data_IF_733450398669
#
_entry.id   IF_733450398669
#
_cell.length_a   1.000
_cell.length_b   1.000
_cell.length_c   1.000
_cell.angle_alpha   90.00
_cell.angle_beta   90.00
_cell.angle_gamma   90.00
#
_symmetry.space_group_name_H-M   'P 1'
#
loop_
_entity.id
_entity.type
_entity.pdbx_description
1 polymer ?
#
# COMPACT_ATOMS: atom_id res chain seq x y z
N UNK A 1 12.49 0.01 0.30
CA UNK A 1 12.28 -0.61 -0.45
C UNK A 1 13.27 -0.85 -1.34
N UNK A 2 13.69 -0.01 -2.61
CA UNK A 2 14.73 -0.43 -3.69
C UNK A 2 15.92 -1.05 -2.95
N UNK A 3 16.45 -0.26 -1.84
CA UNK A 3 17.49 -1.01 -1.00
C UNK A 3 17.41 -1.95 -0.77
N UNK A 4 16.27 -2.60 0.01
CA UNK A 4 15.77 -3.69 -0.06
C UNK A 4 16.21 -4.94 -0.70
N UNK A 5 15.23 -4.27 -1.89
CA UNK A 5 15.04 -5.72 -2.83
C UNK A 5 16.66 -6.09 -3.63
N UNK A 6 17.08 -4.68 -3.63
CA UNK A 6 19.05 -5.06 -4.31
C UNK A 6 19.12 -6.20 -3.38
N UNK A 7 19.37 -5.59 -1.92
CA UNK A 7 20.34 -6.31 -0.96
C UNK A 7 19.43 -8.03 -1.21
N UNK A 8 18.32 -8.37 -1.25
CA UNK A 8 18.15 -9.55 -1.23
C UNK A 8 18.80 -9.98 -2.65
N UNK A 9 18.33 -9.05 -3.89
CA UNK A 9 19.49 -9.73 -4.68
C UNK A 9 20.61 -10.24 -4.96
N UNK A 10 21.19 -9.16 -4.00
CA UNK A 10 22.83 -8.95 -3.84
C UNK A 10 22.88 -10.74 -2.83
N UNK A 11 22.63 -10.78 -1.81
CA UNK A 11 22.36 -11.52 -1.08
C UNK A 11 22.27 -12.98 -1.58
N UNK A 12 21.23 -13.51 -2.76
CA UNK A 12 21.39 -14.53 -3.48
C UNK A 12 21.87 -14.59 -5.18
N UNK A 13 22.73 -14.00 -4.87
CA UNK A 13 23.82 -13.85 -6.08
C UNK A 13 23.23 -13.51 -7.33
N UNK A 14 21.91 -12.77 -7.15
CA UNK A 14 21.02 -12.59 -8.80
C UNK A 14 20.08 -13.86 -9.11
N UNK A 15 20.50 -15.05 -8.36
CA UNK A 15 19.04 -15.86 -8.50
C UNK A 15 17.68 -15.83 -8.32
N UNK A 16 16.72 -16.25 -8.83
CA UNK A 16 15.28 -16.27 -8.33
C UNK A 16 15.01 -17.37 -7.81
N UNK A 17 14.21 -17.48 -6.56
CA UNK A 17 13.80 -18.53 -5.76
C UNK A 17 12.25 -18.76 -5.84
N UNK A 18 11.50 -17.82 -6.65
CA UNK A 18 10.37 -17.48 -6.48
C UNK A 18 9.49 -18.80 -8.01
N UNK A 19 8.57 -18.82 -7.72
CA UNK A 19 7.78 -19.73 -8.67
C UNK A 19 8.21 -19.35 -10.34
N UNK A 20 9.05 -20.55 -10.96
CA UNK A 20 9.64 -19.99 -13.14
C UNK A 20 8.51 -20.25 -13.54
N UNK A 21 8.32 -19.44 -14.22
CA UNK A 21 7.40 -19.26 -15.59
C UNK A 21 8.10 -20.48 -16.73
N UNK A 22 8.93 -21.08 -16.46
CA UNK A 22 9.72 -21.66 -17.50
C UNK A 22 10.08 -22.97 -17.42
N UNK A 23 9.83 -24.00 -16.27
CA UNK A 23 10.32 -25.31 -15.97
C UNK A 23 10.80 -25.02 -14.63
N UNK A 24 10.80 -26.31 -14.09
CA UNK A 24 11.16 -26.53 -12.49
C UNK A 24 9.61 -27.38 -11.69
N UNK A 25 10.30 -28.05 -10.64
CA UNK A 25 9.01 -28.30 -9.68
C UNK A 25 8.05 -26.94 -9.59
N UNK A 26 6.77 -27.03 -9.33
CA UNK A 26 5.98 -26.54 -8.91
C UNK A 26 6.45 -25.29 -7.58
N UNK A 27 7.11 -24.86 -7.30
CA UNK A 27 7.49 -24.12 -5.80
C UNK A 27 6.00 -23.71 -5.35
N UNK A 28 5.06 -24.23 -4.48
CA UNK A 28 4.10 -23.33 -3.84
C UNK A 28 4.76 -23.15 -2.87
N UNK A 29 6.05 -22.95 -2.39
CA UNK A 29 6.26 -22.31 -0.59
C UNK A 29 5.59 -21.22 -0.43
N UNK A 30 5.09 -21.07 0.64
CA UNK A 30 5.12 -19.56 1.33
C UNK A 30 6.07 -18.52 0.98
N UNK A 31 7.36 -18.85 0.74
CA UNK A 31 8.47 -18.22 0.40
C UNK A 31 8.40 -17.67 -1.06
N UNK A 32 7.95 -18.68 -2.06
CA UNK A 32 7.59 -18.04 -3.27
C UNK A 32 6.92 -17.42 -3.52
N UNK A 33 5.94 -17.20 -2.75
CA UNK A 33 4.58 -16.39 -2.81
C UNK A 33 5.53 -15.03 -2.25
N UNK A 34 5.41 -15.48 -1.37
CA UNK A 34 6.18 -13.90 -0.45
C UNK A 34 7.06 -12.91 -1.30
N UNK A 35 7.95 -13.75 -1.94
CA UNK A 35 8.90 -13.12 -3.01
C UNK A 35 8.32 -12.83 -4.65
N UNK A 36 7.21 -13.53 -4.88
CA UNK A 36 6.34 -13.40 -6.32
C UNK A 36 5.50 -12.02 -5.57
N UNK A 37 4.50 -12.11 -4.42
CA UNK A 37 3.83 -10.98 -4.24
C UNK A 37 4.50 -9.80 -4.28
N UNK A 38 6.21 -9.58 -3.26
CA UNK A 38 6.69 -8.70 -2.76
C UNK A 38 7.55 -8.06 -4.26
N UNK A 39 7.71 -8.74 -5.20
CA UNK A 39 8.43 -7.64 -6.51
C UNK A 39 7.25 -7.31 -7.17
N UNK A 40 6.06 -7.66 -6.92
CA UNK A 40 5.16 -7.30 -8.16
C UNK A 40 4.46 -6.02 -7.23
N UNK A 41 4.42 -5.85 -5.86
CA UNK A 41 4.48 -4.84 -5.25
C UNK A 41 5.15 -3.85 -4.60
N UNK A 42 6.39 -4.14 -5.32
CA UNK A 42 7.66 -2.91 -5.36
C UNK A 42 7.23 -2.37 -6.93
N UNK A 43 7.59 -3.04 -7.78
CA UNK A 43 7.22 -3.01 -9.26
C UNK A 43 5.96 -2.07 -9.58
N UNK A 44 4.59 -2.52 -8.79
CA UNK A 44 3.82 -1.36 -9.44
C UNK A 44 3.26 -0.44 -8.12
N UNK A 45 3.59 -0.48 -7.25
CA UNK A 45 4.51 0.77 -6.11
C UNK A 45 5.56 2.06 -7.17
N UNK A 46 6.40 1.66 -7.97
CA UNK A 46 7.09 1.97 -8.57
C UNK A 46 6.75 2.82 -9.71
N UNK A 47 5.58 2.06 -10.55
CA UNK A 47 4.96 2.86 -11.77
C UNK A 47 4.14 3.86 -11.20
N UNK A 48 3.78 3.91 -9.67
CA UNK A 48 3.13 5.30 -9.14
C UNK A 48 3.77 6.60 -9.62
N UNK A 49 4.47 7.01 -9.11
CA UNK A 49 5.39 8.13 -9.26
C UNK A 49 6.00 8.33 -10.59
N UNK A 50 6.23 7.58 -11.57
CA UNK A 50 6.62 7.11 -12.16
C UNK A 50 5.12 7.87 -14.14
N UNK A 51 4.03 7.32 -13.31
CA UNK A 51 3.15 7.32 -13.77
C UNK A 51 2.33 8.89 -13.37
N UNK A 52 2.53 9.30 -12.11
CA UNK A 52 2.36 10.65 -11.65
C UNK A 52 3.30 12.00 -12.51
N UNK A 53 4.49 11.64 -12.96
CA UNK A 53 4.96 12.59 -13.80
C UNK A 53 4.56 12.76 -15.06
N UNK A 54 4.14 11.59 -15.90
CA UNK A 54 3.49 11.48 -16.94
C UNK A 54 1.92 12.16 -17.28
N UNK A 55 1.29 12.22 -15.64
CA UNK A 55 -0.03 13.36 -15.51
C UNK A 55 -0.08 13.68 -16.58
N UNK A 56 -1.91 13.78 -17.52
CA UNK A 56 -2.40 14.45 -18.30
C UNK A 56 -2.95 16.21 -17.29
N UNK A 57 -2.80 17.27 -18.16
CA UNK A 57 -3.25 18.52 -17.78
C UNK A 57 -4.30 18.50 -16.69
N UNK A 58 -5.04 19.32 -16.06
CA UNK A 58 -6.06 19.67 -14.85
C UNK A 58 -7.74 19.32 -15.64
N UNK A 59 -7.46 20.19 -17.30
CA UNK A 59 -8.66 20.11 -18.05
C UNK A 59 -8.48 19.20 -19.14
N UNK A 60 -7.21 17.76 -18.97
CA UNK A 60 -7.82 17.27 -19.86
C UNK A 60 -8.61 15.49 -20.21
N UNK A 61 -9.34 15.72 -20.87
CA UNK A 61 -10.45 14.46 -21.33
C UNK A 61 -10.04 12.94 -20.85
N UNK A 62 -8.57 13.21 -20.84
CA UNK A 62 -8.32 12.06 -20.28
C UNK A 62 -7.60 11.76 -18.63
N UNK A 63 -7.69 12.84 -18.44
CA UNK A 63 -7.58 13.13 -16.82
C UNK A 63 -8.11 11.92 -15.99
N UNK A 64 -9.92 11.90 -16.04
CA UNK A 64 -10.35 11.20 -14.60
C UNK A 64 -10.01 9.47 -15.36
N UNK A 65 -9.39 8.84 -16.78
CA UNK A 65 -9.15 7.63 -17.28
C UNK A 65 -7.86 7.82 -16.27
N UNK A 66 -6.70 8.66 -16.36
CA UNK A 66 -5.65 8.45 -15.52
C UNK A 66 -5.66 8.33 -13.74
N UNK A 67 -6.52 8.83 -13.48
CA UNK A 67 -7.07 9.22 -12.02
C UNK A 67 -7.43 7.79 -11.51
N UNK A 68 -8.47 7.58 -12.37
CA UNK A 68 -9.08 5.83 -12.34
C UNK A 68 -7.87 4.84 -12.35
N UNK A 69 -6.73 5.03 -13.01
CA UNK A 69 -5.82 4.13 -13.34
C UNK A 69 -4.92 3.66 -12.15
N UNK A 70 -4.78 5.09 -12.26
CA UNK A 70 -3.52 5.34 -10.82
C UNK A 70 -3.93 5.00 -9.64
N UNK A 71 -5.34 5.34 -8.99
CA UNK A 71 -6.18 4.49 -7.91
C UNK A 71 -5.86 3.06 -7.75
N UNK A 72 -6.58 2.20 -9.30
CA UNK A 72 -6.84 1.02 -8.96
C UNK A 72 -5.04 0.15 -9.17
N UNK A 73 -4.40 0.99 -9.22
CA UNK A 73 -2.82 0.34 -9.62
C UNK A 73 -1.83 0.51 -8.00
N UNK A 74 -2.52 1.53 -7.43
CA UNK A 74 -2.35 1.71 -6.12
C UNK A 74 -2.79 0.67 -5.50
N UNK A 75 -4.21 0.27 -5.19
CA UNK A 75 -4.58 0.03 -4.43
C UNK A 75 -4.21 -1.96 -5.00
N UNK A 76 -4.30 -1.85 -6.08
CA UNK A 76 -3.18 -3.32 -6.11
C UNK A 76 -1.88 -3.36 -5.57
N UNK A 77 -1.16 -3.00 -5.80
CA UNK A 77 0.41 -3.07 -5.12
C UNK A 77 0.01 -2.11 -3.56
N UNK A 78 -0.72 -1.98 -3.25
CA UNK A 78 -1.12 -1.98 -1.70
C UNK A 78 -1.97 -3.58 -1.05
N UNK A 79 -2.37 -4.43 -2.00
CA UNK A 79 -2.96 -5.54 -1.40
C UNK A 79 -1.81 -6.43 -1.51
N UNK A 80 -0.94 -6.78 -2.43
CA UNK A 80 0.51 -7.23 -2.97
C UNK A 80 1.45 -7.16 -1.42
N UNK A 81 1.50 -6.00 -1.12
CA UNK A 81 2.25 -5.75 -0.23
C UNK A 81 1.58 -6.03 1.42
N UNK A 82 0.25 -6.51 1.85
CA UNK A 82 -0.39 -6.53 2.63
C UNK A 82 -0.32 -8.18 2.67
N UNK A 83 -0.36 -8.79 1.56
CA UNK A 83 -0.10 -10.49 1.28
C UNK A 83 1.16 -10.65 1.58
N UNK A 84 2.59 -10.52 1.28
CA UNK A 84 3.78 -10.19 1.37
C UNK A 84 3.93 -10.15 3.05
N UNK A 85 3.74 -9.10 3.41
CA UNK A 85 4.30 -8.90 4.71
C UNK A 85 3.28 -9.65 5.67
N UNK A 86 2.14 -10.37 5.66
CA UNK A 86 1.69 -10.91 6.21
C UNK A 86 1.85 -12.57 6.11
N UNK A 87 2.51 -12.91 4.79
CA UNK A 87 3.33 -14.04 4.67
C UNK A 87 4.39 -14.32 5.35
N UNK A 88 5.01 -13.19 5.89
CA UNK A 88 6.64 -12.95 6.54
C UNK A 88 6.26 -13.11 7.57
N UNK A 89 5.26 -12.36 8.30
CA UNK A 89 5.06 -12.21 9.83
C UNK A 89 4.26 -13.82 10.24
N UNK A 90 3.51 -14.46 9.30
CA UNK A 90 3.36 -16.03 9.77
C UNK A 90 4.04 -16.57 9.70
N UNK A 91 4.74 -16.94 8.50
CA UNK A 91 5.61 -18.18 8.09
C UNK A 91 7.30 -17.76 9.11
N UNK A 92 7.20 -16.48 8.65
CA UNK A 92 8.82 -16.30 9.29
C UNK A 92 8.80 -15.58 10.08
N UNK A 93 7.79 -15.71 11.09
CA UNK A 93 6.84 -15.04 12.71
C UNK A 93 8.40 -15.68 13.09
N UNK A 94 8.44 -17.43 13.78
CA UNK A 94 9.51 -17.63 14.83
C UNK A 94 10.68 -17.80 14.49
N UNK A 95 11.41 -17.22 13.18
CA UNK A 95 13.08 -17.32 13.18
C UNK A 95 13.40 -15.60 13.05
N UNK A 96 12.25 -14.62 12.91
CA UNK A 96 12.93 -13.06 12.99
C UNK A 96 12.32 -12.00 13.70
N UNK A 97 11.04 -12.60 14.64
CA UNK A 97 10.57 -11.83 15.82
C UNK A 97 10.88 -12.27 17.17
N UNK A 98 11.14 -11.73 17.88
CA UNK A 98 11.23 -11.98 19.93
C UNK A 98 9.68 -12.44 19.87
N UNK A 99 8.51 -12.27 19.36
CA UNK A 99 7.21 -12.51 19.79
C UNK A 99 7.08 -12.70 18.44
N UNK A 100 6.18 -13.88 17.72
CA UNK A 100 5.86 -13.79 16.50
C UNK A 100 4.13 -13.51 16.21
N UNK A 101 3.81 -13.77 17.43
CA UNK A 101 2.14 -13.49 17.62
C UNK A 101 1.60 -12.17 17.51
N UNK A 102 2.30 -11.62 18.29
CA UNK A 102 2.57 -10.30 18.51
C UNK A 102 2.99 -8.90 16.90
N UNK A 103 3.64 -9.96 16.62
CA UNK A 103 4.38 -9.16 15.25
C UNK A 103 3.20 -9.36 14.20
N UNK A 104 2.68 -10.55 14.10
CA UNK A 104 1.00 -11.08 13.48
C UNK A 104 0.24 -10.14 13.38
N UNK A 105 -0.22 -9.73 15.15
CA UNK A 105 -1.30 -9.14 15.37
C UNK A 105 -0.89 -7.70 15.05
N UNK A 106 0.09 -6.55 15.14
CA UNK A 106 0.26 -5.58 14.78
C UNK A 106 0.38 -5.35 12.93
N UNK A 107 0.94 -6.34 12.34
CA UNK A 107 1.14 -6.23 11.09
C UNK A 107 -0.80 -6.58 10.43
N UNK A 108 -1.31 -7.45 11.35
CA UNK A 108 -2.94 -6.95 11.07
C UNK A 108 -3.80 -5.87 11.33
N UNK A 109 -3.27 -5.30 12.23
CA UNK A 109 -4.18 -4.08 12.74
C UNK A 109 -3.67 -2.82 11.82
N UNK A 110 -2.38 -2.86 11.34
CA UNK A 110 -1.89 -2.17 10.91
C UNK A 110 -2.40 -1.92 8.96
N UNK A 111 -2.64 -3.51 8.53
CA UNK A 111 -3.71 -3.29 7.35
C UNK A 111 -4.86 -3.02 7.45
N UNK A 112 -5.70 -3.50 8.67
CA UNK A 112 -7.05 -3.32 9.11
C UNK A 112 -7.38 -1.29 9.00
N UNK A 113 -6.51 -1.05 9.67
CA UNK A 113 -6.22 0.45 10.01
C UNK A 113 -5.78 1.64 8.23
N UNK A 114 -5.16 1.01 7.82
CA UNK A 114 -4.58 1.32 6.47
C UNK A 114 -6.20 1.09 5.51
N UNK A 115 -6.91 -0.03 5.28
CA UNK A 115 -7.58 -0.28 4.55
C UNK A 115 -8.86 0.68 4.93
N UNK A 116 -9.07 0.90 6.17
CA UNK A 116 -10.20 1.38 7.31
C UNK A 116 -10.23 3.15 6.70
N UNK A 117 -8.71 3.59 6.42
CA UNK A 117 -7.98 5.03 6.31
C UNK A 117 -8.64 5.14 4.98
N UNK A 118 -8.38 4.11 3.50
CA UNK A 118 -8.51 4.32 2.09
C UNK A 118 -9.93 4.14 2.12
N UNK A 119 -10.63 3.50 2.43
CA UNK A 119 -12.29 3.43 2.60
C UNK A 119 -13.15 4.49 2.84
N UNK A 120 -12.76 4.66 3.86
CA UNK A 120 -13.38 6.39 4.69
C UNK A 120 -13.06 7.74 4.17
N UNK A 121 -11.49 7.51 3.09
CA UNK A 121 -11.26 8.78 2.55
C UNK A 121 -11.98 8.48 1.35
N UNK A 122 -12.25 7.43 0.46
CA UNK A 122 -12.71 7.61 -0.49
C UNK A 122 -14.29 7.92 -0.62
N UNK A 123 -15.15 7.18 0.69
CA UNK A 123 -16.48 7.59 1.09
C UNK A 123 -16.67 9.30 1.35
N UNK A 124 -15.77 9.68 2.02
CA UNK A 124 -15.17 11.24 2.25
C UNK A 124 -15.10 12.33 0.90
N UNK A 125 -14.81 11.66 -0.06
CA UNK A 125 -14.35 12.27 -1.67
C UNK A 125 -15.78 12.07 -2.34
N UNK A 126 -16.28 10.61 -2.53
CA UNK A 126 -17.48 10.60 -2.82
C UNK A 126 -18.31 11.88 -2.71
N UNK A 127 -18.77 11.27 -1.04
CA UNK A 127 -20.07 12.16 -0.56
C UNK A 127 -19.41 13.85 -0.67
N UNK A 128 -17.93 14.39 -0.85
CA UNK A 128 -18.02 15.66 -0.76
C UNK A 128 -18.49 15.74 -2.07
N UNK A 129 -18.15 15.48 -3.41
CA UNK A 129 -18.54 15.36 -4.85
C UNK A 129 -20.02 15.41 -5.04
N UNK A 130 -21.01 14.52 -4.61
CA UNK A 130 -22.30 14.43 -4.34
C UNK A 130 -22.88 15.72 -3.86
N UNK A 131 -22.72 16.04 -2.66
CA UNK A 131 -22.81 17.20 -1.89
C UNK A 131 -22.51 18.59 -2.70
N UNK A 132 -21.63 18.71 -3.28
CA UNK A 132 -21.01 20.36 -4.14
C UNK A 132 -22.11 19.94 -5.58
N UNK A 133 -22.20 18.91 -5.96
CA UNK A 133 -22.63 18.91 -7.01
C UNK A 133 -24.91 19.41 -6.97
N UNK A 134 -25.02 18.67 -6.28
CA UNK A 134 -26.37 19.10 -5.35
C UNK A 134 -26.75 20.82 -5.13
N UNK A 135 -25.77 21.19 -4.24
CA UNK A 135 -25.59 22.94 -4.03
C UNK A 135 -25.30 23.75 -5.19
N UNK A 136 -24.43 23.47 -5.83
CA UNK A 136 -24.25 24.29 -7.11
C UNK A 136 -25.32 24.39 -7.67
N UNK A 137 -25.74 23.86 -8.09
CA UNK A 137 -27.19 23.48 -8.81
C UNK A 137 -28.20 24.32 -8.27
N UNK A 138 -28.57 24.34 -7.08
CA UNK A 138 -29.59 24.96 -6.01
C UNK A 138 -28.94 26.31 -5.33
N UNK A 139 -27.49 26.99 -5.54
CA UNK A 139 -27.27 28.23 -4.98
C UNK A 139 -26.63 29.02 -5.76
N UNK A 140 -25.46 28.42 -6.88
CA UNK A 140 -24.53 29.29 -7.28
C UNK A 140 -23.43 30.21 -6.28
N UNK A 141 -23.74 29.17 -4.91
CA UNK A 141 -22.51 30.11 -4.25
C UNK A 141 -21.27 29.24 -4.22
N UNK A 142 -20.08 30.19 -3.46
CA UNK A 142 -18.57 29.74 -3.62
C UNK A 142 -18.70 28.56 -2.49
N UNK A 143 -17.90 27.53 -3.11
CA UNK A 143 -17.30 26.66 -2.07
C UNK A 143 -16.85 26.83 -0.85
N UNK A 144 -17.72 25.95 0.02
CA UNK A 144 -16.91 25.73 1.35
C UNK A 144 -16.10 24.33 1.70
N UNK A 145 -14.65 24.81 1.35
CA UNK A 145 -13.75 23.73 1.63
C UNK A 145 -13.36 22.70 2.98
N UNK A 146 -14.43 22.56 3.75
CA UNK A 146 -14.55 21.99 5.03
C UNK A 146 -14.06 20.42 5.06
N UNK A 147 -14.01 19.51 4.01
CA UNK A 147 -13.73 18.45 3.73
C UNK A 147 -12.32 17.94 4.02
N UNK A 148 -11.58 19.05 3.26
CA UNK A 148 -9.54 19.11 3.16
C UNK A 148 -8.66 18.94 4.69
N UNK A 149 -9.53 19.73 5.57
CA UNK A 149 -8.88 19.49 7.00
C UNK A 149 -9.22 18.68 7.58
N UNK A 150 -9.86 17.76 7.59
CA UNK A 150 -10.64 16.28 7.78
C UNK A 150 -9.51 15.39 7.30
N UNK A 151 -9.52 15.18 5.95
CA UNK A 151 -8.68 14.24 5.02
C UNK A 151 -7.18 14.32 5.86
N UNK A 152 -6.76 15.76 5.65
CA UNK A 152 -5.46 15.94 6.08
C UNK A 152 -5.16 15.60 7.47
N UNK A 153 -5.84 15.72 8.43
CA UNK A 153 -5.55 15.36 9.41
C UNK A 153 -5.82 13.57 10.23
N UNK A 154 -6.99 13.07 9.58
CA UNK A 154 -6.82 11.31 9.09
C UNK A 154 -5.49 11.19 8.42
N UNK A 155 -4.90 11.85 7.07
CA UNK A 155 -3.54 11.13 6.89
C UNK A 155 -2.86 11.41 7.87
N UNK A 156 -2.67 12.82 8.74
CA UNK A 156 -1.23 12.90 9.70
C UNK A 156 -1.71 11.41 10.69
N UNK A 157 -2.55 11.46 11.37
CA UNK A 157 -2.59 10.47 12.32
C UNK A 157 -2.51 9.37 11.52
N UNK A 158 -2.74 8.62 10.63
CA UNK A 158 -2.04 7.33 9.74
C UNK A 158 -0.59 7.19 9.88
N UNK A 159 -0.24 8.47 9.17
CA UNK A 159 1.77 8.68 9.07
C UNK A 159 2.02 8.35 10.70
N UNK A 160 1.39 8.85 12.15
CA UNK A 160 1.82 8.60 13.15
C UNK A 160 2.21 7.20 13.45
N UNK A 161 0.59 6.42 13.30
CA UNK A 161 0.30 5.22 13.73
C UNK A 161 1.26 4.11 13.02
N UNK A 162 1.32 4.79 11.52
CA UNK A 162 2.45 3.87 10.93
C UNK A 162 4.02 3.78 11.25
N UNK A 163 4.31 5.00 11.64
CA UNK A 163 5.26 5.08 12.29
C UNK A 163 5.49 4.53 13.17
N UNK A 164 4.80 4.36 14.11
CA UNK A 164 4.99 3.71 15.57
C UNK A 164 4.87 2.21 15.10
N UNK A 165 3.62 1.79 14.66
CA UNK A 165 3.76 -0.05 14.27
C UNK A 165 5.05 -0.40 13.89
N UNK A 166 5.45 0.48 12.47
CA UNK A 166 6.83 -0.01 11.74
C UNK A 166 8.36 -0.30 12.83
N UNK A 167 8.17 0.92 13.89
CA UNK A 167 9.22 0.88 14.94
C UNK A 167 9.16 -0.04 15.79
N UNK A 168 7.92 -0.37 16.58
CA UNK A 168 7.52 -1.20 17.18
C UNK A 168 8.19 -2.87 16.50
N UNK A 169 7.69 -3.18 15.14
CA UNK A 169 8.08 -4.16 14.49
C UNK A 169 10.06 -4.59 14.26
N UNK A 170 10.16 -3.29 14.16
CA UNK A 170 11.66 -3.10 13.80
C UNK A 170 12.26 -3.41 15.02
N UNK A 171 11.68 -2.86 16.68
CA UNK A 171 12.88 -3.06 18.16
C UNK A 171 11.92 -4.75 17.99
N UNK A 172 10.66 -5.73 17.63
CA UNK A 172 10.72 -6.86 17.99
C UNK A 172 12.18 -7.90 17.00
N UNK A 173 12.00 -7.24 15.86
CA UNK A 173 13.35 -8.04 15.00
C UNK A 173 14.65 -7.78 15.77
N UNK A 174 14.73 -6.46 16.08
CA UNK A 174 15.88 -6.39 16.51
C UNK A 174 16.56 -7.29 18.38
N UNK A 175 15.55 -7.34 19.11
CA UNK A 175 15.97 -7.85 20.00
C UNK A 175 15.77 -9.11 20.45
N UNK A 176 16.33 -9.84 19.38
CA UNK A 176 16.04 -11.01 18.85
C UNK A 176 17.35 -12.09 19.08
#
# INVERSE_FOLDING_TARGET
MIGGLLAIFIAHEWTWSGPTPHGGDRNYSAAAYHTMFGIFAVCLAFTQPLGALLRCDMGARMRPIFDLAHRLVGMIAWIFAAITITLACKFFGQRHFSNPDASLALCTIFIVITAAVFIISEFLTVYSKIQNDGIEEAFNLERPRRILPIQTLMFAMYILISFGICLAIGIMMAIK
#
